data_IF_352879300808
#
_entry.id   IF_352879300808
#
_cell.length_a   1.000
_cell.length_b   1.000
_cell.length_c   1.000
_cell.angle_alpha   90.00
_cell.angle_beta   90.00
_cell.angle_gamma   90.00
#
_symmetry.space_group_name_H-M   'P 1'
#
loop_
_entity.id
_entity.type
_entity.pdbx_description
1 polymer ?
#
# COMPACT_ATOMS: atom_id res chain seq x y z
N UNK A 1 -15.19 1.37 -0.70
CA UNK A 1 -15.53 2.02 -2.20
C UNK A 1 -15.65 1.48 -3.46
N UNK A 2 -16.81 1.46 -4.04
CA UNK A 2 -16.90 0.88 -5.50
C UNK A 2 -17.08 1.74 -6.64
N UNK A 3 -16.35 1.75 -7.71
CA UNK A 3 -16.12 2.38 -9.06
C UNK A 3 -17.03 1.36 -9.84
N UNK A 4 -18.07 2.17 -10.39
CA UNK A 4 -19.14 1.53 -11.47
C UNK A 4 -18.74 1.71 -12.64
N UNK A 5 -18.80 1.27 -13.71
CA UNK A 5 -18.90 1.13 -14.90
C UNK A 5 -20.48 0.45 -15.84
N UNK A 6 -21.21 1.50 -15.78
CA UNK A 6 -22.08 1.70 -16.26
C UNK A 6 -23.06 1.01 -14.69
N UNK A 7 -23.85 -0.54 -15.14
CA UNK A 7 -24.51 -0.98 -14.14
C UNK A 7 -23.42 -1.82 -13.10
N UNK A 8 -22.34 -2.25 -13.76
CA UNK A 8 -21.45 -3.27 -13.25
C UNK A 8 -20.00 -2.98 -12.30
N UNK A 9 -19.56 -3.44 -10.94
CA UNK A 9 -18.81 -3.12 -10.54
C UNK A 9 -17.68 -3.60 -11.43
N UNK A 10 -16.54 -2.08 -11.50
CA UNK A 10 -15.48 -2.03 -12.20
C UNK A 10 -14.48 -2.50 -10.67
N UNK A 11 -14.31 -1.58 -9.96
CA UNK A 11 -13.51 -1.77 -9.39
C UNK A 11 -13.86 -1.26 -7.87
N UNK A 12 -13.62 -2.51 -6.93
CA UNK A 12 -13.75 -2.29 -5.65
C UNK A 12 -12.62 -2.19 -4.61
N UNK A 13 -12.49 -1.35 -3.66
CA UNK A 13 -11.91 -1.12 -2.30
C UNK A 13 -12.45 -1.64 -1.29
N UNK A 14 -11.75 -2.66 -0.95
CA UNK A 14 -12.49 -2.89 0.75
C UNK A 14 -11.12 -2.82 1.66
N UNK A 15 -11.78 -1.71 2.98
CA UNK A 15 -10.65 -1.74 4.01
C UNK A 15 -11.25 -2.77 4.89
N UNK A 16 -10.14 -3.50 5.13
CA UNK A 16 -10.66 -4.27 6.66
C UNK A 16 -9.94 -4.01 8.00
N UNK A 17 -10.39 -3.37 9.11
CA UNK A 17 -9.42 -2.99 10.24
C UNK A 17 -10.59 -4.11 11.40
N UNK A 18 -9.68 -4.83 11.90
CA UNK A 18 -10.32 -6.03 12.71
C UNK A 18 -9.44 -5.79 14.28
N UNK A 19 -10.04 -6.03 15.46
CA UNK A 19 -9.19 -5.45 16.84
C UNK A 19 -8.84 -6.86 17.19
N UNK A 20 -10.10 -8.24 16.79
CA UNK A 20 -9.26 -9.51 17.47
C UNK A 20 -9.94 -10.60 16.07
N UNK A 21 -8.99 -11.77 16.02
CA UNK A 21 -9.65 -12.44 14.80
C UNK A 21 -10.88 -13.33 14.62
N UNK A 22 -11.32 -13.00 15.85
CA UNK A 22 -12.88 -13.64 16.24
C UNK A 22 -13.65 -12.55 15.92
N UNK A 23 -13.45 -11.26 15.77
CA UNK A 23 -14.34 -10.72 15.31
C UNK A 23 -14.71 -10.90 13.83
N UNK A 24 -16.27 -10.59 13.79
CA UNK A 24 -16.42 -10.64 12.22
C UNK A 24 -16.02 -11.73 11.66
N UNK A 25 -15.88 -12.96 11.50
CA UNK A 25 -15.40 -13.81 11.01
C UNK A 25 -15.64 -14.13 9.05
N UNK A 26 -17.08 -13.96 9.05
CA UNK A 26 -17.63 -13.59 7.83
C UNK A 26 -16.13 -12.30 6.64
N UNK A 27 -15.98 -11.71 7.34
CA UNK A 27 -15.15 -10.30 6.70
C UNK A 27 -13.41 -11.48 6.14
N UNK A 28 -12.37 -10.33 5.50
CA UNK A 28 -11.56 -11.09 4.42
C UNK A 28 -10.70 -10.98 5.24
N UNK A 29 -9.74 -12.44 4.93
CA UNK A 29 -8.97 -12.97 6.13
C UNK A 29 -7.38 -12.11 5.28
N UNK A 30 -5.97 -11.35 6.21
CA UNK A 30 -5.18 -11.54 5.46
C UNK A 30 -4.20 -12.82 5.08
N UNK A 31 -3.25 -12.87 4.57
CA UNK A 31 -2.60 -13.62 4.37
C UNK A 31 -1.38 -14.31 5.32
N UNK A 32 -1.32 -13.14 6.06
CA UNK A 32 -0.33 -13.06 7.37
C UNK A 32 -1.00 -12.95 8.51
N UNK A 33 -0.68 -13.07 9.57
CA UNK A 33 -0.63 -12.34 10.76
C UNK A 33 -0.41 -11.15 11.05
N UNK A 34 -1.90 -10.30 11.30
CA UNK A 34 -1.22 -8.92 11.38
C UNK A 34 -1.63 -7.59 10.13
N UNK A 35 -1.76 -8.49 8.80
CA UNK A 35 -2.19 -8.00 7.75
C UNK A 35 -1.50 -8.08 6.29
N UNK A 36 -2.11 -8.20 4.97
CA UNK A 36 -1.71 -7.75 3.86
C UNK A 36 -2.38 -6.98 3.02
N UNK A 37 -1.86 -6.65 1.71
CA UNK A 37 -2.75 -5.76 0.68
C UNK A 37 -2.93 -6.95 -0.20
N UNK A 38 -4.18 -7.06 -0.67
CA UNK A 38 -4.56 -7.96 -1.66
C UNK A 38 -5.16 -7.42 -3.06
N UNK A 39 -4.72 -7.91 -4.18
CA UNK A 39 -5.54 -7.52 -5.66
C UNK A 39 -5.95 -8.65 -6.18
N UNK A 40 -7.03 -8.53 -6.94
CA UNK A 40 -7.61 -9.25 -7.59
C UNK A 40 -8.24 -9.26 -8.75
N UNK A 41 -7.70 -9.37 -10.16
CA UNK A 41 -7.95 -9.05 -11.33
C UNK A 41 -8.84 -10.13 -11.84
N UNK A 42 -10.32 -9.74 -11.89
CA UNK A 42 -11.11 -11.04 -12.30
C UNK A 42 -10.93 -11.12 -14.19
N UNK A 43 -10.32 -11.70 -14.87
CA UNK A 43 -10.81 -11.72 -16.57
C UNK A 43 -10.00 -12.73 -17.07
N UNK A 44 -9.07 -12.60 -18.05
CA UNK A 44 -8.71 -13.64 -18.97
C UNK A 44 -7.57 -13.04 -19.04
N UNK A 45 -6.55 -13.53 -18.93
CA UNK A 45 -6.13 -14.36 -17.56
C UNK A 45 -7.07 -13.36 -16.04
N UNK A 46 -7.53 -14.01 -15.07
CA UNK A 46 -7.27 -13.74 -13.78
C UNK A 46 -5.64 -13.49 -12.97
N UNK A 47 -5.84 -12.46 -12.39
CA UNK A 47 -4.31 -12.41 -11.23
C UNK A 47 -5.06 -11.91 -9.83
N UNK A 48 -4.12 -13.02 -8.83
CA UNK A 48 -4.06 -12.77 -7.88
C UNK A 48 -2.49 -12.56 -7.06
N UNK A 49 -2.72 -11.21 -6.25
CA UNK A 49 -1.12 -11.50 -5.81
C UNK A 49 -1.92 -10.40 -4.18
N UNK A 50 -1.04 -11.29 -3.71
CA UNK A 50 -0.69 -10.77 -1.62
C UNK A 50 0.38 -10.20 -1.78
N UNK A 51 0.39 -8.93 -1.17
CA UNK A 51 1.71 -7.87 -0.96
C UNK A 51 1.48 -7.77 0.81
N UNK A 52 2.64 -8.67 1.44
CA UNK A 52 3.13 -9.13 2.75
C UNK A 52 4.02 -7.87 3.09
N UNK A 53 4.18 -6.80 3.64
CA UNK A 53 4.79 -6.25 4.17
C UNK A 53 5.72 -6.34 5.54
N UNK A 54 6.92 -5.93 5.41
CA UNK A 54 7.61 -6.74 6.57
C UNK A 54 8.50 -5.83 6.84
N UNK A 55 8.73 -5.56 8.36
CA UNK A 55 10.17 -4.65 8.84
C UNK A 55 10.62 -5.22 9.65
N UNK A 56 12.27 -4.65 9.75
CA UNK A 56 13.11 -5.61 10.24
C UNK A 56 12.93 -5.32 12.02
N UNK A 57 11.83 -4.56 12.43
CA UNK A 57 11.54 -4.71 13.69
C UNK A 57 10.27 -5.32 13.79
N UNK A 58 10.38 -6.12 13.54
CA UNK A 58 9.13 -7.33 12.84
C UNK A 58 7.34 -7.12 12.78
N UNK A 59 7.04 -6.34 12.84
CA UNK A 59 5.49 -5.99 12.43
C UNK A 59 4.99 -5.82 10.77
N UNK A 60 3.76 -6.38 10.63
CA UNK A 60 3.28 -5.98 9.40
C UNK A 60 2.83 -3.93 9.40
N UNK A 61 2.62 -3.37 11.07
CA UNK A 61 2.00 -2.33 11.09
C UNK A 61 2.75 -1.19 11.15
N UNK A 62 4.53 -1.88 11.34
CA UNK A 62 5.50 -0.92 11.75
C UNK A 62 5.89 -0.53 9.77
N UNK A 63 5.36 -1.94 9.44
CA UNK A 63 6.21 -1.78 8.03
C UNK A 63 4.91 -1.05 7.10
N UNK A 64 3.62 -1.05 7.15
CA UNK A 64 2.54 -0.15 6.77
C UNK A 64 2.69 1.16 7.23
N UNK A 65 3.05 1.91 8.29
CA UNK A 65 3.07 3.07 8.50
C UNK A 65 4.56 3.13 8.05
N UNK A 66 5.43 2.83 7.67
CA UNK A 66 6.74 3.31 7.11
C UNK A 66 6.65 3.53 5.60
N UNK A 67 5.56 2.64 5.28
CA UNK A 67 5.59 2.97 3.95
C UNK A 67 4.49 4.01 3.19
N UNK A 68 3.89 4.30 4.52
CA UNK A 68 2.52 5.16 4.52
C UNK A 68 3.41 7.06 4.74
N UNK A 69 4.01 6.72 5.58
CA UNK A 69 5.11 7.68 5.80
C UNK A 69 5.70 8.25 4.37
N UNK A 70 6.38 7.32 4.00
CA UNK A 70 7.33 7.47 2.84
C UNK A 70 7.05 8.17 1.65
N UNK A 71 5.29 7.54 1.87
CA UNK A 71 4.41 8.60 0.44
C UNK A 71 4.57 9.78 0.74
N UNK A 72 3.62 10.37 1.49
CA UNK A 72 3.72 11.52 2.15
C UNK A 72 4.95 12.68 2.06
N UNK A 73 6.33 11.82 2.77
CA UNK A 73 7.37 12.50 2.81
C UNK A 73 8.11 12.75 1.46
N UNK A 74 7.95 11.66 0.70
CA UNK A 74 8.24 12.03 -0.94
C UNK A 74 7.37 12.77 -1.89
N UNK A 75 6.01 13.04 -1.35
CA UNK A 75 5.15 14.04 -2.09
C UNK A 75 5.41 15.55 -1.77
N UNK A 76 6.04 15.45 -0.83
CA UNK A 76 6.47 17.30 -0.10
C UNK A 76 7.06 18.08 -1.51
N UNK A 77 8.52 17.82 -2.25
CA UNK A 77 8.41 18.66 -3.60
C UNK A 77 7.33 18.72 -4.60
N UNK A 78 6.75 17.61 -4.64
CA UNK A 78 5.41 17.77 -5.66
C UNK A 78 4.89 18.96 -5.34
N UNK A 79 4.19 18.67 -4.17
CA UNK A 79 3.25 19.67 -3.35
C UNK A 79 3.48 21.21 -3.29
N UNK A 80 5.11 21.03 -2.81
CA UNK A 80 5.58 22.60 -3.02
C UNK A 80 5.64 23.57 -3.82
N UNK A 81 5.59 22.86 -5.57
CA UNK A 81 5.80 22.98 -6.71
C UNK A 81 4.46 23.32 -7.32
N UNK A 82 3.52 22.93 -6.44
CA UNK A 82 1.75 22.81 -7.55
C UNK A 82 1.58 23.88 -6.92
N UNK A 83 1.15 24.82 -8.06
CA UNK A 83 -0.31 25.90 -7.65
C UNK A 83 -1.12 25.75 -6.55
N UNK A 84 -1.26 26.95 -6.12
CA UNK A 84 -2.03 27.37 -4.67
C UNK A 84 -3.36 26.66 -4.99
N UNK A 85 -3.58 25.79 -3.95
CA UNK A 85 -5.01 25.72 -3.63
C UNK A 85 -5.04 24.02 -3.49
N UNK A 86 -6.51 23.37 -2.93
CA UNK A 86 -6.71 22.07 -2.55
C UNK A 86 -6.15 21.37 -4.01
N UNK A 87 -5.38 20.55 -3.57
CA UNK A 87 -4.37 19.17 -4.92
C UNK A 87 -5.02 17.64 -4.27
N UNK A 88 -5.53 17.49 -5.04
CA UNK A 88 -5.70 15.86 -5.43
C UNK A 88 -4.84 15.25 -6.07
N UNK A 89 -4.03 13.43 -6.02
CA UNK A 89 -3.64 12.74 -6.57
C UNK A 89 -3.21 12.68 -7.64
N UNK A 90 -4.55 13.29 -8.45
CA UNK A 90 -4.62 13.44 -10.34
C UNK A 90 -3.73 14.84 -10.31
N UNK A 91 -3.81 15.49 -9.42
CA UNK A 91 -2.87 16.82 -10.01
C UNK A 91 -1.38 16.95 -9.67
N UNK A 92 -1.11 15.97 -8.98
CA UNK A 92 0.74 15.50 -8.95
C UNK A 92 0.68 15.22 -9.64
N UNK A 93 2.05 14.92 -9.98
CA UNK A 93 2.88 14.01 -10.74
C UNK A 93 3.23 12.96 -10.03
N UNK A 94 3.70 11.55 -10.80
CA UNK A 94 3.64 10.67 -9.79
C UNK A 94 4.85 10.42 -8.77
N UNK A 95 4.37 10.64 -7.79
CA UNK A 95 5.10 10.37 -6.72
C UNK A 95 5.87 9.32 -6.17
N UNK A 96 7.56 9.11 -6.46
CA UNK A 96 8.34 8.25 -6.60
C UNK A 96 9.44 7.89 -5.11
N UNK A 97 9.51 7.26 -5.03
CA UNK A 97 11.13 7.00 -3.41
C UNK A 97 12.00 7.59 -4.49
N UNK A 98 12.35 8.59 -2.91
CA UNK A 98 13.98 9.41 -3.32
C UNK A 98 14.66 8.62 -1.90
N UNK A 99 15.80 8.48 -2.77
CA UNK A 99 17.16 7.83 -1.98
C UNK A 99 16.46 6.63 -1.19
N UNK A 100 16.16 5.77 -2.25
CA UNK A 100 15.16 4.29 -1.86
C UNK A 100 16.70 3.07 -2.07
N UNK A 101 17.33 4.01 -3.27
CA UNK A 101 18.71 3.17 -3.75
C UNK A 101 19.95 3.84 -3.04
N UNK A 102 20.77 3.23 -1.89
CA UNK A 102 21.81 3.79 -1.62
C UNK A 102 23.28 3.38 -2.77
N UNK A 103 23.74 4.29 -3.03
CA UNK A 103 24.65 3.92 -3.35
C UNK A 103 25.61 2.57 -3.17
N UNK A 104 26.56 2.27 -3.78
CA UNK A 104 27.34 0.62 -3.34
C UNK A 104 28.23 1.10 -2.14
N UNK A 105 27.89 0.98 -1.15
CA UNK A 105 28.85 1.12 0.69
C UNK A 105 27.66 1.62 1.45
N UNK A 106 26.23 1.93 1.15
CA UNK A 106 25.80 1.89 1.95
C UNK A 106 25.34 0.28 2.93
N UNK A 107 25.35 0.28 4.03
CA UNK A 107 25.00 -1.15 4.61
C UNK A 107 23.38 -1.35 4.55
N UNK A 108 23.61 -2.61 3.36
CA UNK A 108 22.09 -3.21 3.31
C UNK A 108 21.85 -4.43 4.25
N UNK A 109 20.68 -3.65 5.42
CA UNK A 109 19.90 -4.32 5.59
C UNK A 109 19.46 -5.31 5.19
N UNK A 110 20.21 -6.78 5.32
CA UNK A 110 19.85 -7.93 5.43
C UNK A 110 18.32 -8.22 5.73
N UNK A 111 17.18 -7.73 4.60
CA UNK A 111 15.98 -8.54 5.04
C UNK A 111 16.09 -10.05 4.78
N UNK A 112 16.28 -10.81 5.73
CA UNK A 112 16.07 -12.32 5.59
C UNK A 112 14.94 -12.36 5.49
N UNK A 113 14.31 -12.85 3.75
CA UNK A 113 13.01 -13.70 3.54
C UNK A 113 13.36 -15.22 3.70
N UNK A 114 12.52 -15.48 4.73
CA UNK A 114 13.06 -16.83 4.93
C UNK A 114 11.58 -17.88 4.60
#
# INVERSE_FOLDING_TARGET
IIGMSGEREAVVIEHVTRLRDDLRPDWARPSQPGGCYRVEIVGEPSYRVDIMPTSAKGDHNHAAIVAAMGRIVNAIPAVHDAPAGIRTTLDLPLVTGNGVFAGAGAPTGEVGLR
#
